data_IF_185722609781
#
_entry.id   IF_185722609781
#
_cell.length_a   1.000
_cell.length_b   1.000
_cell.length_c   1.000
_cell.angle_alpha   90.00
_cell.angle_beta   90.00
_cell.angle_gamma   90.00
#
_symmetry.space_group_name_H-M   'P 1'
#
loop_
_entity.id
_entity.type
_entity.pdbx_description
1 polymer ?
#
# COMPACT_ATOMS: atom_id res chain seq x y z
N UNK A 1 -41.68 23.62 1.69
CA UNK A 1 -40.44 24.64 1.12
C UNK A 1 -38.69 24.41 2.27
N UNK A 2 -38.97 23.47 3.39
CA UNK A 2 -37.69 23.17 3.92
C UNK A 2 -37.34 21.59 3.29
N UNK A 3 -37.72 21.10 2.76
CA UNK A 3 -36.91 19.62 2.42
C UNK A 3 -36.17 19.61 1.38
N UNK A 4 -35.97 20.64 0.46
CA UNK A 4 -35.86 21.67 -0.82
C UNK A 4 -34.33 22.17 -0.23
N UNK A 5 -34.51 22.62 1.04
CA UNK A 5 -33.56 24.01 1.65
C UNK A 5 -32.38 23.05 2.02
N UNK A 6 -32.59 21.84 2.68
CA UNK A 6 -31.90 20.85 3.60
C UNK A 6 -31.52 20.44 3.13
N UNK A 7 -31.59 19.95 1.46
CA UNK A 7 -31.02 18.99 -0.11
C UNK A 7 -30.21 19.72 -0.32
N UNK A 8 -29.94 21.00 -0.13
CA UNK A 8 -29.30 22.18 -1.30
C UNK A 8 -28.11 22.55 -0.24
N UNK A 9 -28.05 22.33 1.35
CA UNK A 9 -27.53 22.56 2.11
C UNK A 9 -26.62 20.99 2.28
N UNK A 10 -27.18 20.06 2.43
CA UNK A 10 -26.38 19.37 2.52
C UNK A 10 -25.35 18.44 1.11
N UNK A 11 -25.93 19.43 0.08
CA UNK A 11 -25.14 18.82 -1.36
C UNK A 11 -24.00 20.18 -1.26
N UNK A 12 -24.40 21.33 -0.85
CA UNK A 12 -23.36 22.31 -0.54
C UNK A 12 -22.54 21.80 0.47
N UNK A 13 -22.49 21.34 1.61
CA UNK A 13 -21.54 20.86 2.30
C UNK A 13 -20.73 19.65 2.20
N UNK A 14 -21.28 18.99 1.45
CA UNK A 14 -20.82 17.64 0.68
C UNK A 14 -19.56 18.16 -0.31
N UNK A 15 -20.00 19.47 -0.93
CA UNK A 15 -19.04 19.53 -1.93
C UNK A 15 -17.89 20.83 -1.46
N UNK A 16 -17.85 21.33 0.03
CA UNK A 16 -17.30 21.73 0.58
C UNK A 16 -16.01 21.43 1.05
N UNK A 17 -16.41 20.20 1.81
CA UNK A 17 -15.91 19.13 2.22
C UNK A 17 -14.98 18.02 1.33
N UNK A 18 -15.12 18.19 0.08
CA UNK A 18 -14.63 17.44 -0.75
C UNK A 18 -13.29 18.74 -1.08
N UNK A 19 -13.30 19.93 -0.96
CA UNK A 19 -12.13 20.70 -1.90
C UNK A 19 -11.23 20.82 -0.24
N UNK A 20 -11.48 20.55 0.70
CA UNK A 20 -10.52 20.98 1.98
C UNK A 20 -9.41 19.70 2.03
N UNK A 21 -9.31 18.55 1.23
CA UNK A 21 -8.54 17.14 1.42
C UNK A 21 -7.73 17.33 -0.03
N UNK A 22 -6.86 18.31 -0.31
CA UNK A 22 -5.82 18.48 -1.31
C UNK A 22 -4.82 18.56 -0.46
N UNK A 23 -4.35 17.60 0.77
CA UNK A 23 -2.54 17.56 1.29
C UNK A 23 -1.99 16.51 0.14
N UNK A 24 -0.99 16.79 -0.49
CA UNK A 24 -0.20 16.09 -1.48
C UNK A 24 0.10 15.51 -0.22
N UNK A 25 -0.23 14.01 -1.24
CA UNK A 25 0.30 12.65 -0.81
C UNK A 25 1.45 12.16 -1.59
N UNK A 26 2.48 12.52 -0.73
CA UNK A 26 4.06 12.65 -0.67
C UNK A 26 4.39 10.70 -0.32
N UNK A 27 2.90 10.05 0.14
CA UNK A 27 3.32 8.51 0.20
C UNK A 27 2.97 7.49 -0.86
N UNK A 28 2.55 8.25 -1.92
CA UNK A 28 1.96 6.86 -3.10
C UNK A 28 3.05 5.64 -3.57
N UNK A 29 4.70 6.04 -3.30
CA UNK A 29 5.65 5.44 -3.77
C UNK A 29 5.58 3.68 -2.80
N UNK A 30 4.57 3.21 -2.00
CA UNK A 30 4.26 1.57 -1.82
C UNK A 30 3.27 1.29 -1.92
N UNK A 31 2.46 2.13 -2.57
CA UNK A 31 0.93 1.74 -2.95
C UNK A 31 1.13 0.33 -4.12
N UNK A 32 -0.13 -0.17 -3.71
CA UNK A 32 0.23 -1.38 -4.59
C UNK A 32 -1.60 -1.36 -4.42
N UNK A 33 -1.44 -1.08 -6.25
CA UNK A 33 -3.46 -1.37 -6.73
C UNK A 33 -3.70 -2.84 -7.11
N UNK A 34 -2.97 -3.54 -7.30
CA UNK A 34 -3.20 -5.36 -7.21
C UNK A 34 -3.83 -5.93 -6.26
N UNK A 35 -5.46 -4.95 -5.99
CA UNK A 35 -6.29 -5.16 -4.81
C UNK A 35 -6.89 -5.83 -5.72
N UNK A 36 -7.74 -6.46 -6.76
CA UNK A 36 -8.69 -7.05 -7.04
C UNK A 36 -8.63 -7.69 -8.64
N UNK A 37 -8.43 -8.94 -8.95
CA UNK A 37 -8.26 -10.29 -9.97
C UNK A 37 -9.12 -9.77 -10.84
N UNK A 38 -10.54 -8.99 -10.45
CA UNK A 38 -11.22 -9.29 -11.54
C UNK A 38 -11.02 -7.90 -12.18
N UNK A 39 -11.05 -6.78 -11.44
CA UNK A 39 -10.20 -5.36 -11.80
C UNK A 39 -8.91 -5.19 -12.37
N UNK A 40 -7.83 -5.90 -12.56
CA UNK A 40 -6.58 -6.55 -13.00
C UNK A 40 -7.18 -7.30 -14.54
N UNK A 41 -7.96 -7.72 -14.49
CA UNK A 41 -8.30 -8.05 -15.63
C UNK A 41 -9.03 -7.42 -16.66
N UNK A 42 -9.23 -5.85 -16.47
CA UNK A 42 -9.69 -4.55 -16.67
C UNK A 42 -8.19 -3.77 -16.97
N UNK A 43 -7.18 -4.47 -16.45
CA UNK A 43 -6.30 -3.28 -16.31
C UNK A 43 -6.24 -2.35 -15.15
N UNK A 44 -7.50 -2.29 -14.44
CA UNK A 44 -8.02 -1.78 -13.50
C UNK A 44 -8.84 -0.16 -14.35
N UNK A 45 -8.93 0.08 -15.48
CA UNK A 45 -9.41 0.52 -16.28
C UNK A 45 -11.04 0.75 -15.36
N UNK A 46 -11.50 2.04 -15.27
CA UNK A 46 -13.05 2.23 -14.37
C UNK A 46 -13.11 2.00 -13.00
N UNK A 47 -12.07 1.17 -12.61
CA UNK A 47 -12.05 0.58 -11.19
C UNK A 47 -13.10 1.19 -9.99
N UNK A 48 -12.74 2.78 -9.80
CA UNK A 48 -13.58 3.51 -9.11
C UNK A 48 -15.42 3.39 -9.50
N UNK A 49 -15.88 3.29 -10.86
CA UNK A 49 -16.78 2.99 -11.41
C UNK A 49 -17.63 1.76 -11.46
N UNK A 50 -17.04 1.21 -11.11
CA UNK A 50 -17.48 -0.67 -11.01
C UNK A 50 -18.41 -1.09 -10.06
N UNK A 51 -19.47 -1.96 -10.50
CA UNK A 51 -20.24 -1.97 -9.53
C UNK A 51 -20.85 -3.80 -10.04
N UNK A 52 -21.89 -4.46 -8.78
CA UNK A 52 -21.94 -5.41 -9.21
C UNK A 52 -20.84 -6.74 -8.64
N UNK A 53 -19.36 -5.99 -8.63
CA UNK A 53 -18.37 -6.97 -7.80
C UNK A 53 -18.38 -6.72 -6.03
N UNK A 54 -17.69 -7.69 -5.16
CA UNK A 54 -17.46 -7.50 -4.04
C UNK A 54 -16.22 -6.79 -3.70
N UNK A 55 -15.37 -6.75 -4.63
CA UNK A 55 -14.25 -5.26 -4.65
C UNK A 55 -14.68 -4.05 -5.20
N UNK A 56 -15.64 -4.00 -5.01
CA UNK A 56 -16.08 -2.82 -5.15
C UNK A 56 -15.82 -1.88 -3.73
N UNK A 57 -16.01 -3.14 -2.82
CA UNK A 57 -16.10 -2.51 -0.91
C UNK A 57 -14.54 -1.35 -1.14
N UNK A 58 -13.84 -1.74 -1.92
CA UNK A 58 -12.09 -1.31 -1.97
C UNK A 58 -12.14 0.03 -2.43
N UNK A 59 -12.57 0.11 -3.81
CA UNK A 59 -12.40 1.33 -4.41
C UNK A 59 -13.15 2.22 -4.48
N UNK A 60 -15.02 1.86 -4.55
CA UNK A 60 -15.67 2.64 -4.45
C UNK A 60 -17.28 1.68 -3.49
N UNK A 61 -17.31 1.72 -2.46
CA UNK A 61 -18.34 1.36 -1.86
C UNK A 61 -19.70 1.46 -2.26
N UNK A 62 -20.18 2.29 -2.66
CA UNK A 62 -21.33 3.21 -3.89
C UNK A 62 -21.21 1.70 -4.41
N UNK A 63 -20.59 1.24 -5.17
CA UNK A 63 -20.93 0.41 -5.87
C UNK A 63 -21.55 -0.98 -5.73
N UNK A 64 -21.34 -1.02 -4.60
CA UNK A 64 -21.69 -2.76 -4.14
C UNK A 64 -23.64 -2.33 -3.97
N UNK A 65 -23.68 -1.09 -3.86
CA UNK A 65 -25.63 -1.13 -4.01
C UNK A 65 -26.43 -1.56 -5.20
N UNK A 66 -25.96 -2.40 -6.00
CA UNK A 66 -26.36 -2.81 -7.21
C UNK A 66 -26.04 -4.53 -6.97
N UNK A 67 -25.64 -5.03 -5.87
CA UNK A 67 -25.78 -5.79 -5.90
C UNK A 67 -26.96 -6.75 -5.37
N UNK A 68 -27.47 -7.88 -6.17
CA UNK A 68 -28.83 -8.36 -5.61
C UNK A 68 -28.78 -9.90 -5.04
N UNK A 69 -27.22 -10.21 -4.54
CA UNK A 69 -26.95 -11.49 -3.99
C UNK A 69 -25.63 -11.30 -3.54
N UNK A 70 -25.74 -12.67 -2.43
CA UNK A 70 -24.22 -12.74 -1.92
C UNK A 70 -23.13 -13.01 -2.54
N UNK A 71 -21.99 -12.11 -2.42
CA UNK A 71 -20.98 -12.06 -3.27
C UNK A 71 -19.60 -12.86 -2.48
N UNK A 72 -18.87 -13.47 -2.83
CA UNK A 72 -17.17 -13.76 -2.17
C UNK A 72 -16.41 -13.17 -3.50
N UNK A 73 -15.39 -12.83 -3.46
CA UNK A 73 -14.66 -12.09 -4.07
C UNK A 73 -13.10 -12.71 -3.82
N UNK A 74 -12.09 -13.29 -4.55
CA UNK A 74 -10.68 -13.42 -3.56
C UNK A 74 -9.82 -14.04 -4.75
N UNK A 75 -8.33 -13.69 -4.36
CA UNK A 75 -7.62 -13.83 -5.17
C UNK A 75 -5.75 -13.88 -4.57
N UNK A 76 -4.89 -13.93 -5.45
CA UNK A 76 -3.86 -13.57 -4.78
C UNK A 76 -2.93 -13.04 -6.12
N UNK A 77 -2.18 -11.95 -6.10
CA UNK A 77 -1.38 -11.37 -6.79
C UNK A 77 -0.10 -11.82 -6.13
N UNK A 78 0.76 -12.38 -7.70
CA UNK A 78 2.44 -12.78 -7.38
C UNK A 78 2.95 -11.28 -8.42
N UNK A 79 3.60 -10.53 -7.40
CA UNK A 79 4.69 -9.62 -8.04
C UNK A 79 6.03 -10.62 -8.10
N UNK A 80 6.61 -10.15 -9.48
CA UNK A 80 8.20 -10.96 -9.68
C UNK A 80 8.53 -9.57 -9.58
N UNK A 81 9.60 -8.92 -9.06
CA UNK A 81 10.34 -7.71 -9.61
C UNK A 81 11.39 -8.34 -10.22
N UNK A 82 11.63 -7.39 -10.84
CA UNK A 82 13.72 -7.12 -11.61
C UNK A 82 14.44 -6.25 -10.98
N UNK A 83 15.01 -5.84 -10.05
CA UNK A 83 15.65 -5.01 -9.73
C UNK A 83 16.90 -5.07 -9.38
N UNK A 84 17.72 -4.68 -10.69
CA UNK A 84 19.34 -4.51 -10.43
C UNK A 84 20.20 -3.28 -9.74
N UNK A 85 21.12 -3.47 -8.78
CA UNK A 85 21.53 -2.09 -8.08
C UNK A 85 23.52 -1.96 -8.05
N UNK A 86 23.86 -1.56 -8.98
CA UNK A 86 24.99 -1.48 -8.93
C UNK A 86 25.84 -0.17 -8.48
N UNK A 87 27.09 -0.26 -7.35
CA UNK A 87 27.33 0.65 -7.06
C UNK A 87 28.96 0.45 -6.60
N UNK A 88 29.62 1.52 -6.15
CA UNK A 88 30.53 1.39 -5.72
C UNK A 88 31.17 2.92 -4.07
N UNK A 89 31.91 2.35 -3.27
CA UNK A 89 32.27 3.26 -2.05
C UNK A 89 33.77 3.36 -2.71
N UNK A 90 33.98 4.98 -3.23
CA UNK A 90 35.19 5.37 -3.29
C UNK A 90 35.86 5.46 -2.06
N UNK A 91 35.39 6.58 -1.31
CA UNK A 91 35.87 7.04 0.28
C UNK A 91 34.69 7.38 1.33
N UNK A 92 34.94 7.52 2.09
CA UNK A 92 34.27 7.54 3.69
C UNK A 92 35.08 8.52 4.56
N UNK A 93 34.72 9.67 4.84
CA UNK A 93 35.22 10.69 5.00
C UNK A 93 35.06 10.63 6.23
N UNK A 94 35.97 9.93 7.16
CA UNK A 94 36.06 9.62 8.73
C UNK A 94 37.51 9.61 8.65
N UNK A 95 37.94 10.21 10.21
CA UNK A 95 39.45 9.68 10.84
C UNK A 95 39.57 8.54 10.77
N UNK A 96 39.21 7.52 10.93
CA UNK A 96 39.32 6.40 10.95
C UNK A 96 39.71 5.61 9.92
N UNK A 97 38.93 5.78 8.69
CA UNK A 97 38.96 4.67 7.57
C UNK A 97 38.95 5.77 5.99
N UNK A 98 39.96 5.22 5.46
CA UNK A 98 40.23 6.00 4.15
C UNK A 98 40.22 5.08 3.21
N UNK A 99 39.47 3.52 2.94
CA UNK A 99 39.15 3.34 1.83
C UNK A 99 38.24 1.87 2.03
N UNK A 100 37.34 1.50 1.07
CA UNK A 100 35.99 0.99 1.36
C UNK A 100 36.70 -0.34 1.79
N UNK A 101 37.08 -0.68 1.23
CA UNK A 101 37.91 -2.33 1.76
C UNK A 101 38.23 -1.96 3.19
N UNK A 102 39.10 -1.01 3.67
CA UNK A 102 39.18 -1.19 5.41
C UNK A 102 37.56 -1.33 6.13
N UNK A 103 36.50 -1.30 5.32
CA UNK A 103 35.19 -1.07 5.82
C UNK A 103 34.28 -2.61 5.47
N UNK A 104 35.23 -3.50 4.90
CA UNK A 104 34.67 -4.94 4.46
C UNK A 104 33.49 -5.03 3.68
N UNK A 105 33.69 -3.83 2.38
CA UNK A 105 32.61 -3.58 1.61
C UNK A 105 32.55 -3.91 0.33
N UNK A 106 31.90 -4.87 0.21
CA UNK A 106 32.40 -5.40 -1.66
C UNK A 106 31.70 -4.16 -2.54
N UNK A 107 33.00 -4.19 -3.62
CA UNK A 107 32.62 -3.02 -4.56
C UNK A 107 31.97 -3.47 -5.96
N UNK A 108 31.55 -2.88 -6.37
CA UNK A 108 31.06 -3.24 -8.09
C UNK A 108 30.12 -4.92 -8.10
N UNK A 109 29.33 -4.91 -6.59
CA UNK A 109 28.25 -6.27 -6.55
C UNK A 109 27.34 -5.66 -7.27
N UNK A 110 26.56 -6.45 -7.93
CA UNK A 110 25.03 -6.07 -8.60
C UNK A 110 23.88 -7.44 -7.84
N UNK A 111 23.26 -6.56 -7.36
CA UNK A 111 22.71 -7.10 -6.38
C UNK A 111 20.69 -7.06 -6.97
N UNK A 112 20.36 -8.18 -6.90
CA UNK A 112 19.01 -8.16 -6.88
C UNK A 112 18.62 -7.88 -5.17
N UNK A 113 17.32 -6.80 -5.35
CA UNK A 113 17.22 -6.41 -3.73
C UNK A 113 15.83 -6.26 -4.09
N UNK A 114 14.80 -7.06 -4.67
CA UNK A 114 13.28 -7.30 -4.27
C UNK A 114 12.79 -8.69 -4.38
N UNK A 115 11.96 -8.79 -3.74
CA UNK A 115 11.76 -10.37 -3.56
C UNK A 115 10.68 -10.59 -4.09
N UNK A 116 9.87 -12.19 -4.80
CA UNK A 116 8.86 -12.05 -4.96
C UNK A 116 7.67 -11.74 -3.85
N UNK A 117 6.72 -11.36 -4.21
CA UNK A 117 5.65 -10.72 -2.98
C UNK A 117 4.71 -11.36 -3.49
N UNK A 118 3.62 -11.87 -2.62
CA UNK A 118 2.26 -12.62 -3.03
C UNK A 118 1.19 -11.42 -2.19
N UNK A 119 0.36 -10.83 -2.68
CA UNK A 119 -0.49 -9.66 -2.07
C UNK A 119 -1.70 -10.37 -2.06
N UNK A 120 -2.47 -10.99 -1.32
CA UNK A 120 -3.80 -11.60 -0.85
C UNK A 120 -4.26 -10.43 -0.93
N UNK A 121 -6.12 -10.79 -1.61
CA UNK A 121 -7.13 -9.76 -1.17
C UNK A 121 -8.38 -10.93 -0.93
N UNK A 122 -9.31 -10.33 -0.21
CA UNK A 122 -10.56 -11.38 0.06
C UNK A 122 -11.80 -9.97 0.47
N UNK A 123 -13.18 -10.48 -0.16
CA UNK A 123 -14.22 -9.91 -0.16
C UNK A 123 -15.31 -10.38 0.31
N UNK A 124 -16.03 -10.11 0.81
CA UNK A 124 -17.71 -10.55 1.03
C UNK A 124 -18.80 -9.51 0.95
N UNK A 125 -19.06 -9.44 0.45
CA UNK A 125 -21.04 -8.72 0.04
C UNK A 125 -22.14 -9.15 0.15
N UNK A 126 -22.79 -8.75 0.99
CA UNK A 126 -24.47 -9.30 1.08
C UNK A 126 -25.79 -8.29 0.53
N UNK A 127 -26.14 -8.06 0.58
CA UNK A 127 -27.81 -7.55 0.50
C UNK A 127 -28.32 -7.51 1.57
N UNK A 128 -29.14 -7.04 2.86
CA UNK A 128 -29.49 -6.48 4.06
C UNK A 128 -30.62 -5.62 3.83
N UNK A 129 -31.34 -6.18 3.64
CA UNK A 129 -32.64 -5.09 3.01
C UNK A 129 -32.41 -3.82 1.89
N UNK A 130 -32.31 -2.97 2.46
CA UNK A 130 -32.12 -1.23 1.64
C UNK A 130 -30.63 -1.35 1.92
N UNK A 131 -30.22 -2.11 1.90
CA UNK A 131 -28.32 -1.85 2.07
C UNK A 131 -27.96 -3.17 1.67
N UNK A 132 -26.67 -2.91 1.12
CA UNK A 132 -25.47 -3.94 1.11
C UNK A 132 -24.45 -3.85 1.98
N UNK A 133 -24.01 -4.79 2.99
CA UNK A 133 -22.94 -4.67 3.42
C UNK A 133 -21.86 -5.41 3.04
N UNK A 134 -21.18 -5.07 3.40
CA UNK A 134 -19.29 -5.74 2.86
C UNK A 134 -18.16 -5.25 3.97
N UNK A 135 -17.57 -6.65 3.54
CA UNK A 135 -16.11 -6.89 4.37
C UNK A 135 -14.85 -7.12 3.53
N UNK A 136 -14.17 -6.95 3.89
CA UNK A 136 -13.00 -7.37 2.99
C UNK A 136 -11.22 -7.23 3.99
N UNK A 137 -10.03 -7.95 3.28
CA UNK A 137 -9.08 -7.97 3.68
C UNK A 137 -8.44 -7.23 2.69
N UNK A 138 -7.24 -6.38 2.97
CA UNK A 138 -6.27 -6.01 1.50
C UNK A 138 -5.04 -6.23 2.12
N UNK A 139 -3.96 -5.59 1.49
CA UNK A 139 -2.68 -5.20 1.94
C UNK A 139 -2.49 -4.36 0.69
N UNK A 140 -2.72 -3.09 1.30
CA UNK A 140 -2.64 -1.86 0.04
C UNK A 140 -1.52 -1.53 0.07
N UNK A 141 -0.46 -1.35 1.06
CA UNK A 141 0.90 -0.76 0.90
C UNK A 141 2.16 -2.13 1.30
N UNK A 142 3.15 -1.90 0.76
CA UNK A 142 4.19 -3.10 0.59
C UNK A 142 5.14 -2.71 -0.02
N UNK A 143 6.51 -3.03 0.59
CA UNK A 143 7.81 -3.14 -0.23
C UNK A 143 8.69 -3.63 0.74
N UNK A 144 9.89 -4.51 0.29
CA UNK A 144 10.78 -5.33 0.73
C UNK A 144 11.93 -5.24 -0.27
N UNK A 145 12.95 -5.06 0.17
CA UNK A 145 14.40 -5.15 -0.71
C UNK A 145 14.70 -5.62 0.81
N UNK A 146 16.01 -6.45 0.30
CA UNK A 146 17.17 -7.39 0.88
C UNK A 146 18.59 -7.32 0.37
N UNK A 147 19.88 -6.13 0.58
CA UNK A 147 20.79 -6.62 0.20
C UNK A 147 22.03 -7.82 1.07
N UNK A 148 23.28 -7.74 0.32
CA UNK A 148 23.84 -8.81 0.72
C UNK A 148 24.57 -7.97 2.28
N UNK A 149 24.75 -8.58 3.16
CA UNK A 149 25.88 -8.08 4.52
C UNK A 149 26.97 -7.36 4.12
N UNK A 150 27.46 -7.61 2.81
CA UNK A 150 28.78 -6.56 2.25
C UNK A 150 28.34 -5.57 1.23
N UNK A 151 27.09 -5.40 1.02
CA UNK A 151 26.69 -4.87 0.66
C UNK A 151 27.66 -2.83 0.74
N UNK A 152 28.07 -2.10 -0.79
CA UNK A 152 28.37 -1.37 -0.82
C UNK A 152 27.56 -0.16 0.79
N UNK A 153 26.58 -0.06 0.37
CA UNK A 153 25.43 1.05 1.18
C UNK A 153 24.92 0.13 2.54
N UNK A 154 26.00 -0.71 3.17
CA UNK A 154 24.91 -1.18 4.19
C UNK A 154 24.90 -0.65 5.40
N UNK A 155 25.72 0.20 5.82
CA UNK A 155 25.56 1.58 6.78
C UNK A 155 24.53 2.86 6.74
N UNK A 156 24.11 2.57 5.42
CA UNK A 156 22.87 3.45 4.89
C UNK A 156 21.64 2.41 5.13
N UNK A 157 21.83 1.57 4.61
CA UNK A 157 20.43 -0.23 4.19
C UNK A 157 21.21 -1.23 4.20
N UNK A 158 20.44 -1.75 4.83
CA UNK A 158 20.68 -3.27 4.48
C UNK A 158 19.63 -4.03 3.95
N UNK A 159 18.33 -3.96 4.87
CA UNK A 159 17.27 -4.65 4.57
C UNK A 159 16.00 -3.46 5.04
N UNK A 160 14.98 -2.88 4.03
CA UNK A 160 13.73 -2.50 4.63
C UNK A 160 12.23 -3.82 4.06
N UNK A 161 11.68 -3.86 4.95
CA UNK A 161 10.30 -4.33 4.60
C UNK A 161 9.07 -3.49 5.35
N UNK A 162 8.07 -3.20 4.60
CA UNK A 162 6.99 -2.96 4.94
C UNK A 162 5.56 -3.41 4.41
N UNK A 163 4.69 -3.75 5.72
CA UNK A 163 4.01 -4.49 5.40
C UNK A 163 2.36 -3.87 5.89
N UNK A 164 1.12 -3.69 5.29
CA UNK A 164 0.50 -3.14 5.66
C UNK A 164 -0.76 -4.71 5.42
N UNK A 165 -1.82 -4.23 6.28
CA UNK A 165 -3.10 -5.45 6.23
C UNK A 165 -4.47 -4.32 6.81
N UNK A 166 -5.38 -4.50 5.49
CA UNK A 166 -6.55 -3.68 5.92
C UNK A 166 -7.87 -4.26 5.95
N UNK A 167 -8.46 -4.53 7.61
CA UNK A 167 -9.59 -5.09 7.55
C UNK A 167 -10.94 -3.94 7.46
N UNK A 168 -11.65 -4.06 6.47
CA UNK A 168 -12.60 -2.91 6.02
C UNK A 168 -14.26 -3.34 5.90
N UNK A 169 -14.64 -2.64 6.68
CA UNK A 169 -16.21 -2.99 6.50
C UNK A 169 -17.16 -1.95 6.11
N UNK A 170 -18.17 -2.35 4.89
CA UNK A 170 -18.43 -1.02 4.17
C UNK A 170 -20.05 -1.27 4.44
N UNK A 171 -20.72 0.04 4.41
CA UNK A 171 -22.53 -0.59 3.51
C UNK A 171 -22.97 1.04 2.44
N UNK A 172 -23.66 0.01 1.69
CA UNK A 172 -23.76 1.09 0.58
C UNK A 172 -25.31 0.71 0.51
N UNK A 173 -25.96 1.47 -0.25
CA UNK A 173 -27.51 2.30 -0.07
C UNK A 173 -27.43 3.00 -1.98
N UNK A 174 -28.99 2.48 -2.73
CA UNK A 174 -29.24 3.00 -3.46
C UNK A 174 -30.33 4.07 -3.19
N UNK A 175 -29.85 5.30 -3.15
CA UNK A 175 -31.23 6.76 -2.50
C UNK A 175 -32.57 6.61 -3.96
N UNK A 176 -32.05 6.56 -4.95
CA UNK A 176 -32.74 6.77 -6.04
C UNK A 176 -32.23 6.31 -7.36
N UNK A 177 -32.86 6.03 -8.45
CA UNK A 177 -32.21 5.84 -9.72
C UNK A 177 -31.11 6.49 -10.64
N UNK A 178 -30.69 7.38 -10.00
CA UNK A 178 -29.40 8.08 -10.25
C UNK A 178 -28.43 8.28 -9.41
N UNK A 179 -28.74 8.16 -8.10
CA UNK A 179 -27.85 8.00 -7.15
C UNK A 179 -27.29 6.85 -6.21
N UNK A 180 -26.22 6.86 -5.48
CA UNK A 180 -25.99 5.23 -5.25
C UNK A 180 -24.82 6.28 -3.85
N UNK A 181 -24.89 5.94 -2.48
CA UNK A 181 -23.99 6.23 -1.46
C UNK A 181 -23.48 4.76 -1.02
N UNK A 182 -21.87 5.07 -0.60
CA UNK A 182 -21.69 4.17 0.34
C UNK A 182 -20.48 4.67 0.98
N UNK A 183 -20.41 4.02 1.75
CA UNK A 183 -18.81 4.14 2.96
C UNK A 183 -18.77 3.03 4.23
N UNK A 184 -17.08 3.57 4.20
CA UNK A 184 -16.86 2.21 5.11
C UNK A 184 -15.84 2.98 6.00
N UNK A 185 -15.29 1.81 7.38
CA UNK A 185 -14.10 2.08 8.09
C UNK A 185 -13.58 1.12 7.96
N UNK A 186 -12.15 1.26 8.26
CA UNK A 186 -11.02 0.50 7.83
C UNK A 186 -9.98 0.27 9.29
N UNK A 187 -9.42 -0.39 9.86
CA UNK A 187 -8.07 -0.79 10.55
C UNK A 187 -7.47 -1.48 10.10
N UNK A 188 -6.10 -0.56 10.18
CA UNK A 188 -4.79 -0.63 9.24
C UNK A 188 -3.60 -1.51 10.26
N UNK A 189 -3.44 -2.45 10.18
CA UNK A 189 -1.90 -2.69 10.46
C UNK A 189 -0.65 -2.12 9.81
N UNK A 190 0.36 -1.92 10.72
CA UNK A 190 1.34 -1.80 10.05
C UNK A 190 3.03 -2.29 10.29
N UNK A 191 3.65 -3.35 9.76
CA UNK A 191 4.33 -3.99 10.30
C UNK A 191 5.66 -2.82 9.13
N UNK A 192 7.16 -2.54 9.97
CA UNK A 192 7.91 -1.99 9.04
C UNK A 192 9.29 -2.51 10.15
N UNK A 193 10.12 -3.41 9.58
CA UNK A 193 11.29 -3.23 9.62
C UNK A 193 12.73 -2.78 8.71
N UNK A 194 13.65 -2.46 9.44
CA UNK A 194 14.81 -1.88 8.98
C UNK A 194 16.08 -2.42 9.70
N UNK A 195 16.97 -2.99 8.65
CA UNK A 195 18.54 -3.24 9.05
C UNK A 195 19.53 -2.58 8.58
N UNK A 196 20.45 -2.24 9.17
CA UNK A 196 21.45 -1.48 9.01
C UNK A 196 22.94 -1.64 9.33
N UNK A 197 24.33 -1.48 8.50
CA UNK A 197 25.22 -2.41 9.52
C UNK A 197 25.22 -1.07 10.48
N UNK A 198 26.24 -0.96 11.86
CA UNK A 198 26.39 -0.18 12.56
C UNK A 198 28.02 -0.19 12.92
N UNK A 199 28.86 1.04 12.55
CA UNK A 199 30.37 0.96 12.79
C UNK A 199 30.36 0.97 14.23
N UNK A 200 31.37 -0.03 14.86
CA UNK A 200 31.65 0.09 16.15
C UNK A 200 33.40 0.51 16.14
N UNK A 201 33.69 1.73 16.32
CA UNK A 201 34.99 1.82 16.30
C UNK A 201 35.62 0.91 17.80
N UNK A 202 36.59 0.01 17.05
CA UNK A 202 36.99 -0.65 18.19
C UNK A 202 38.65 0.37 18.34
N UNK A 203 38.03 0.78 19.78
CA UNK A 203 39.51 1.48 20.56
C UNK A 203 40.31 0.07 20.81
N UNK A 204 41.27 -0.36 20.31
CA UNK A 204 42.14 -1.77 20.50
C UNK A 204 43.43 -1.03 20.92
N UNK A 205 43.98 -0.73 22.25
CA UNK A 205 45.31 -0.66 22.34
C UNK A 205 46.13 -1.35 22.08
N UNK A 206 46.53 -0.61 20.62
CA UNK A 206 48.02 -1.89 20.24
C UNK A 206 48.77 -1.73 21.22
N UNK A 207 49.06 -2.56 22.27
CA UNK A 207 50.53 -3.15 23.29
C UNK A 207 51.52 -3.52 21.87
N UNK A 208 52.60 -2.37 21.71
CA UNK A 208 54.02 -2.73 21.19
C UNK A 208 54.59 -3.51 21.41
#
# INVERSE_FOLDING_TARGET
>A
MTKKIIEKTLAAALVTTATFHTGELLAAGFYLKEQSIVSQGQAFAGVAAQSGIASAAYFNPAGLATLESSVVEGGVHVIVPDQKVNGSISSISSTTYTTATALGANNNNEQDTLSTTAIPNLYWAKPVGEYVIGASINAPFGSENEYDADYFGRYNHISASLKTIDYTVTAARQVNKNLRIGGGIYYQTLDIEQKKATHVAQTGTLKG
#
